data_IF_572263332679
#
_entry.id   IF_572263332679
#
_cell.length_a   1.000
_cell.length_b   1.000
_cell.length_c   1.000
_cell.angle_alpha   90.00
_cell.angle_beta   90.00
_cell.angle_gamma   90.00
#
_symmetry.space_group_name_H-M   'P 1'
#
loop_
_entity.id
_entity.type
_entity.pdbx_description
1 polymer ?
#
# COMPACT_ATOMS: atom_id res chain seq x y z
N UNK A 1 84.74 16.14 -4.08
CA UNK A 1 83.75 16.12 -4.61
C UNK A 1 83.00 15.18 -5.38
N UNK A 2 81.82 14.70 -5.20
CA UNK A 2 80.84 13.91 -5.64
C UNK A 2 79.43 14.36 -6.02
N UNK A 3 79.57 14.34 -7.62
CA UNK A 3 78.18 14.88 -7.82
C UNK A 3 77.48 13.70 -7.97
N UNK A 4 75.76 14.00 -7.52
CA UNK A 4 74.82 12.78 -7.60
C UNK A 4 73.78 13.60 -8.73
N UNK A 5 74.06 12.75 -9.86
CA UNK A 5 73.13 12.61 -10.82
C UNK A 5 71.96 12.13 -10.36
N UNK A 6 70.59 13.13 -10.05
CA UNK A 6 69.24 12.59 -10.33
C UNK A 6 68.79 12.47 -11.51
N UNK A 7 67.97 10.98 -11.85
CA UNK A 7 67.27 10.81 -12.94
C UNK A 7 66.21 11.08 -12.66
N UNK A 8 65.23 11.65 -13.58
CA UNK A 8 63.52 12.34 -13.28
C UNK A 8 63.25 11.15 -14.29
N UNK A 9 62.27 9.88 -13.79
CA UNK A 9 61.84 9.44 -14.85
C UNK A 9 60.01 9.93 -15.01
N UNK A 10 60.15 10.20 -15.82
CA UNK A 10 58.83 10.42 -16.26
C UNK A 10 57.81 9.29 -16.60
N UNK A 11 56.55 9.04 -15.52
CA UNK A 11 55.61 8.33 -15.26
C UNK A 11 54.52 8.80 -16.68
N UNK A 12 54.12 8.43 -18.08
CA UNK A 12 53.23 8.68 -18.37
C UNK A 12 51.66 7.54 -18.14
N UNK A 13 50.84 8.65 -17.55
CA UNK A 13 49.29 7.75 -17.21
C UNK A 13 48.60 7.88 -18.31
N UNK A 14 48.67 7.15 -18.70
CA UNK A 14 47.03 6.75 -20.13
C UNK A 14 46.25 6.29 -19.25
N UNK A 15 45.40 7.55 -19.29
CA UNK A 15 44.02 7.33 -18.79
C UNK A 15 43.30 6.61 -19.98
N UNK A 16 42.85 5.41 -19.06
CA UNK A 16 41.76 4.68 -20.19
C UNK A 16 40.23 5.47 -19.85
N UNK A 17 39.84 6.14 -21.13
CA UNK A 17 38.46 6.53 -21.06
C UNK A 17 37.77 5.66 -21.24
N UNK A 18 36.72 5.12 -20.17
CA UNK A 18 35.99 4.37 -19.38
C UNK A 18 34.36 4.69 -20.09
N UNK A 19 34.16 3.94 -21.21
CA UNK A 19 33.02 4.17 -22.02
C UNK A 19 31.46 3.90 -21.25
N UNK A 20 30.91 5.06 -20.84
CA UNK A 20 29.74 4.81 -20.27
C UNK A 20 29.02 3.44 -20.39
N UNK A 21 28.50 2.66 -19.18
CA UNK A 21 27.67 1.44 -19.49
C UNK A 21 26.27 2.26 -20.16
N UNK A 22 25.86 1.07 -20.98
CA UNK A 22 24.45 1.72 -21.38
C UNK A 22 23.41 1.88 -20.35
N UNK A 23 22.56 2.65 -19.77
CA UNK A 23 21.78 3.02 -19.31
C UNK A 23 20.36 2.53 -19.67
N UNK A 24 20.11 1.21 -19.34
CA UNK A 24 18.87 0.46 -19.52
C UNK A 24 17.70 1.07 -18.51
N UNK A 25 16.76 1.85 -19.18
CA UNK A 25 15.58 2.15 -18.83
C UNK A 25 14.91 1.76 -19.35
N UNK A 26 14.25 1.08 -17.61
CA UNK A 26 13.60 0.18 -17.48
C UNK A 26 12.39 0.37 -17.34
N UNK A 27 11.52 0.08 -18.94
CA UNK A 27 9.97 0.31 -18.86
C UNK A 27 9.04 1.12 -17.68
N UNK A 28 8.78 2.25 -17.91
CA UNK A 28 8.08 2.42 -17.06
C UNK A 28 6.64 1.52 -17.17
N UNK A 29 5.77 1.27 -15.52
CA UNK A 29 4.48 0.57 -15.04
C UNK A 29 3.60 1.19 -16.30
N UNK A 30 2.81 0.43 -16.84
CA UNK A 30 1.54 0.69 -17.49
C UNK A 30 0.29 0.39 -16.65
N UNK A 31 -0.47 0.78 -15.42
CA UNK A 31 -1.62 0.49 -14.90
C UNK A 31 -2.79 0.48 -15.94
N UNK A 32 -3.52 -0.58 -16.81
CA UNK A 32 -4.51 -0.48 -17.40
C UNK A 32 -5.77 -0.52 -16.44
N UNK A 33 -6.39 -1.44 -15.70
CA UNK A 33 -7.39 -1.30 -14.32
C UNK A 33 -6.52 -1.96 -13.62
N UNK A 34 -7.60 -2.68 -12.77
CA UNK A 34 -7.83 -4.06 -12.18
C UNK A 34 -8.61 -4.96 -12.24
N UNK A 35 -8.70 -6.19 -11.64
CA UNK A 35 -9.49 -7.18 -11.60
C UNK A 35 -9.97 -7.66 -10.56
N UNK A 36 -10.90 -7.06 -9.97
CA UNK A 36 -11.35 -7.80 -8.27
C UNK A 36 -12.08 -9.20 -8.71
N UNK A 37 -10.98 -9.79 -7.20
CA UNK A 37 -11.46 -11.38 -7.53
C UNK A 37 -12.65 -11.85 -5.90
N UNK A 38 -12.11 -10.82 -5.11
CA UNK A 38 -13.08 -11.14 -4.21
C UNK A 38 -13.49 -10.08 -3.11
N UNK A 39 -14.25 -9.89 -2.43
CA UNK A 39 -15.13 -9.05 -1.97
C UNK A 39 -15.64 -9.14 -0.69
N UNK A 40 -15.25 -9.07 0.38
CA UNK A 40 -15.91 -9.16 1.89
C UNK A 40 -14.84 -9.51 3.47
N UNK A 41 -15.37 -10.11 3.94
CA UNK A 41 -14.59 -10.94 5.32
C UNK A 41 -13.27 -11.73 4.99
N UNK A 42 -12.19 -11.53 5.67
CA UNK A 42 -10.98 -12.45 5.45
C UNK A 42 -10.38 -12.52 7.08
N UNK A 43 -9.85 -13.35 6.95
CA UNK A 43 -8.58 -13.46 8.45
C UNK A 43 -7.41 -13.96 7.95
N UNK A 44 -6.50 -13.84 8.63
CA UNK A 44 -5.17 -14.11 8.32
C UNK A 44 -4.18 -13.60 9.01
N UNK A 45 -2.78 -13.62 9.59
CA UNK A 45 -2.00 -13.49 10.54
C UNK A 45 -1.78 -11.64 9.75
N UNK A 46 -2.11 -11.16 10.88
CA UNK A 46 -1.69 -9.27 10.80
C UNK A 46 -0.44 -8.70 11.69
N UNK A 47 -0.24 -7.79 11.54
CA UNK A 47 0.87 -7.07 12.39
C UNK A 47 0.62 -5.71 11.90
N UNK A 48 1.16 -4.81 12.74
CA UNK A 48 0.86 -3.47 12.22
C UNK A 48 2.25 -2.37 12.62
N UNK A 49 2.23 -1.71 11.85
CA UNK A 49 3.54 -0.24 11.91
C UNK A 49 2.73 1.14 12.20
N UNK A 50 3.55 1.69 12.37
CA UNK A 50 3.06 3.47 12.50
C UNK A 50 3.27 3.41 11.14
N UNK A 51 1.74 4.58 11.38
CA UNK A 51 1.81 5.07 9.24
C UNK A 51 2.33 6.00 9.47
N UNK A 52 3.19 6.05 8.04
CA UNK A 52 4.29 6.84 7.35
C UNK A 52 3.80 7.98 7.23
N UNK A 53 4.39 9.50 7.11
CA UNK A 53 3.86 10.59 6.59
C UNK A 53 3.32 10.42 5.43
N UNK A 54 1.72 11.08 5.54
CA UNK A 54 0.70 10.69 3.99
C UNK A 54 -0.12 10.02 4.08
N UNK A 55 -0.06 9.33 5.17
CA UNK A 55 -0.56 8.59 5.62
C UNK A 55 -1.86 8.63 6.59
N UNK A 56 -2.79 8.50 6.58
CA UNK A 56 -4.00 8.87 7.39
C UNK A 56 -5.26 7.75 7.77
N UNK A 57 -4.74 7.38 9.07
CA UNK A 57 -5.56 6.11 9.91
C UNK A 57 -5.94 6.55 11.18
N UNK A 58 -7.00 6.26 11.98
CA UNK A 58 -8.20 6.78 12.88
C UNK A 58 -7.07 5.94 14.22
N UNK A 59 -6.45 4.83 13.42
CA UNK A 59 -4.97 4.39 15.10
C UNK A 59 -3.94 5.09 14.85
N UNK A 60 -3.59 5.69 13.48
CA UNK A 60 -2.64 6.20 13.17
C UNK A 60 -1.67 4.74 12.91
N UNK A 61 -1.75 4.13 12.31
CA UNK A 61 -1.31 2.14 12.29
C UNK A 61 -1.40 1.85 10.57
N UNK A 62 -0.67 1.23 10.34
CA UNK A 62 -1.60 0.73 9.14
C UNK A 62 -0.98 -0.99 9.36
N UNK A 63 -1.46 -1.77 8.66
CA UNK A 63 -1.54 -2.88 9.06
C UNK A 63 -1.27 -3.79 7.32
N UNK A 64 -0.76 -4.84 7.95
CA UNK A 64 -0.06 -5.53 7.19
C UNK A 64 -0.78 -7.02 7.17
N UNK A 65 -1.52 -7.76 6.07
CA UNK A 65 -2.23 -9.43 6.21
C UNK A 65 -1.04 -10.58 5.48
N UNK A 66 -1.19 -11.16 5.45
CA UNK A 66 -0.38 -12.45 5.28
C UNK A 66 -1.01 -13.94 5.06
N UNK A 67 -0.91 -14.49 4.47
CA UNK A 67 -2.11 -15.95 3.75
C UNK A 67 -3.13 -15.70 4.38
N UNK A 68 -4.09 -14.73 3.63
CA UNK A 68 -5.19 -14.38 3.69
C UNK A 68 -6.01 -15.64 3.49
N UNK A 69 -7.44 -15.43 3.63
CA UNK A 69 -8.38 -16.31 3.56
C UNK A 69 -9.58 -15.43 3.47
N UNK A 70 -10.75 -15.38 2.48
CA UNK A 70 -11.72 -14.87 2.50
C UNK A 70 -12.36 -15.94 3.40
N UNK A 71 -13.67 -15.47 4.02
CA UNK A 71 -14.40 -16.24 5.14
C UNK A 71 -16.16 -15.82 4.44
N UNK A 72 -16.30 -14.70 3.85
CA UNK A 72 -17.34 -14.66 2.94
C UNK A 72 -16.79 -13.73 1.70
N UNK A 73 -17.89 -13.93 0.55
CA UNK A 73 -17.75 -12.98 -0.12
C UNK A 73 -19.10 -11.66 -0.16
N UNK A 74 -19.22 -11.14 1.12
CA UNK A 74 -20.50 -10.49 1.28
C UNK A 74 -20.17 -9.24 1.63
N UNK A 75 -20.66 -7.96 0.96
CA UNK A 75 -20.07 -6.52 1.71
C UNK A 75 -20.99 -6.26 2.81
N UNK A 76 -22.16 -7.88 3.44
CA UNK A 76 -22.40 -7.05 4.68
C UNK A 76 -21.47 -7.28 5.73
N UNK A 77 -21.28 -6.47 7.11
CA UNK A 77 -19.73 -6.91 7.62
C UNK A 77 -20.61 -6.87 9.59
N UNK A 78 -20.81 -7.55 9.78
CA UNK A 78 -20.62 -7.82 11.27
C UNK A 78 -19.76 -7.31 12.23
N UNK A 79 -19.33 -5.71 12.61
CA UNK A 79 -18.92 -5.02 13.38
C UNK A 79 -18.42 -5.36 14.81
N UNK A 80 -17.78 -6.49 14.65
CA UNK A 80 -16.85 -6.82 15.73
C UNK A 80 -15.76 -6.66 16.25
N UNK A 81 -14.58 -6.44 17.59
CA UNK A 81 -13.28 -6.80 16.96
C UNK A 81 -12.72 -7.63 16.48
N UNK A 82 -11.59 -7.54 15.97
CA UNK A 82 -11.27 -8.84 15.27
C UNK A 82 -11.46 -9.18 13.61
N UNK A 83 -12.13 -8.39 13.54
CA UNK A 83 -13.54 -8.55 11.95
C UNK A 83 -12.65 -7.45 10.91
N UNK A 84 -11.83 -8.40 10.15
CA UNK A 84 -11.27 -7.60 8.81
C UNK A 84 -12.36 -7.81 7.63
N UNK A 85 -12.26 -6.86 6.83
CA UNK A 85 -12.84 -6.72 6.03
C UNK A 85 -12.21 -6.16 4.39
N UNK A 86 -12.39 -6.30 3.02
CA UNK A 86 -11.80 -5.46 2.05
C UNK A 86 -11.66 -6.42 0.81
N UNK A 87 -11.23 -5.91 -0.18
CA UNK A 87 -11.25 -6.06 -1.82
C UNK A 87 -9.85 -7.05 -2.01
N UNK A 88 -10.07 -7.79 -2.61
CA UNK A 88 -9.00 -8.66 -2.97
C UNK A 88 -9.06 -8.53 -4.70
N UNK A 89 -7.78 -7.91 -5.21
CA UNK A 89 -7.93 -7.83 -6.64
C UNK A 89 -6.22 -8.13 -7.46
N UNK A 90 -6.32 -8.22 -8.78
CA UNK A 90 -5.01 -8.27 -9.55
C UNK A 90 -4.86 -6.77 -10.25
N UNK A 91 -3.55 -6.21 -9.98
CA UNK A 91 -3.59 -5.16 -11.07
C UNK A 91 -3.02 -5.24 -12.59
N UNK A 92 -3.83 -4.38 -13.68
CA UNK A 92 -3.86 -5.56 -14.67
C UNK A 92 -2.90 -4.09 -15.62
N UNK A 93 -1.93 -4.35 -16.41
CA UNK A 93 -1.13 -3.53 -17.46
C UNK A 93 0.40 -4.31 -17.55
N UNK A 94 1.35 -3.39 -17.75
CA UNK A 94 2.57 -4.19 -18.43
C UNK A 94 3.68 -3.45 -17.73
N UNK A 95 4.55 -3.68 -17.81
CA UNK A 95 5.29 -4.60 -17.56
C UNK A 95 4.62 -5.94 -16.79
N UNK A 96 4.73 -7.43 -16.63
CA UNK A 96 4.14 -7.85 -15.52
C UNK A 96 5.27 -7.89 -14.35
N UNK A 97 5.03 -8.20 -13.01
CA UNK A 97 5.84 -8.38 -12.21
C UNK A 97 6.19 -6.71 -11.82
N UNK A 98 6.23 -5.81 -12.41
CA UNK A 98 6.77 -4.06 -12.24
C UNK A 98 6.19 -3.50 -11.26
N UNK A 99 7.01 -3.18 -10.15
CA UNK A 99 6.28 -2.66 -8.79
C UNK A 99 5.41 -1.18 -9.27
N UNK A 100 4.08 -0.98 -8.67
CA UNK A 100 3.67 0.10 -8.45
C UNK A 100 2.93 0.48 -7.58
N UNK A 101 2.73 1.52 -6.79
CA UNK A 101 2.19 2.28 -5.66
C UNK A 101 0.57 2.37 -6.04
N UNK A 102 -0.35 1.60 -5.10
CA UNK A 102 -1.77 1.84 -5.31
C UNK A 102 -2.05 2.66 -4.00
N UNK A 103 -2.81 2.42 -3.71
CA UNK A 103 -3.69 3.85 -2.74
C UNK A 103 -4.87 3.54 -2.52
N UNK A 104 -5.08 2.60 -0.99
CA UNK A 104 -6.56 2.98 -0.82
C UNK A 104 -6.77 4.07 0.01
N UNK A 105 -8.05 4.77 -0.36
CA UNK A 105 -9.01 5.11 0.31
C UNK A 105 -10.24 5.10 1.20
N UNK A 106 -10.49 4.65 2.33
CA UNK A 106 -11.79 4.90 3.08
C UNK A 106 -12.77 6.19 3.20
N UNK A 107 -13.54 5.99 2.99
CA UNK A 107 -15.27 6.39 3.45
C UNK A 107 -15.82 6.11 4.26
N UNK A 108 -15.46 6.71 5.53
CA UNK A 108 -16.31 6.43 6.41
C UNK A 108 -17.85 6.88 6.48
N UNK A 109 -18.82 6.22 7.57
CA UNK A 109 -20.27 6.18 7.96
C UNK A 109 -20.30 8.15 8.04
N UNK A 110 -21.20 8.65 7.75
CA UNK A 110 -21.39 10.26 7.93
C UNK A 110 -20.87 10.69 9.77
N UNK A 111 -21.05 10.01 10.57
CA UNK A 111 -20.50 10.05 12.56
C UNK A 111 -19.30 9.81 12.10
N UNK A 112 -18.54 9.27 11.26
CA UNK A 112 -16.97 9.08 11.60
C UNK A 112 -16.45 8.56 12.49
N UNK A 113 -15.15 8.06 12.33
CA UNK A 113 -14.54 7.65 13.58
C UNK A 113 -13.84 8.78 14.95
N UNK A 114 -14.21 7.91 15.74
CA UNK A 114 -13.66 9.05 17.15
C UNK A 114 -12.55 8.30 17.60
N UNK A 115 -11.07 9.01 17.55
CA UNK A 115 -9.89 7.89 18.59
C UNK A 115 -10.57 8.97 19.91
N UNK A 116 -10.35 8.03 21.06
CA UNK A 116 -10.65 8.28 22.36
C UNK A 116 -9.50 8.75 22.77
N UNK A 117 -8.41 8.16 22.00
CA UNK A 117 -7.31 8.91 23.15
C UNK A 117 -6.77 10.17 22.33
N UNK A 118 -6.76 11.09 21.02
CA UNK A 118 -6.62 12.07 20.89
C UNK A 118 -7.98 13.00 20.64
N UNK A 119 -9.11 12.35 20.86
CA UNK A 119 -10.35 13.12 20.52
C UNK A 119 -10.37 13.62 19.05
N UNK A 120 -9.68 13.19 18.25
CA UNK A 120 -9.95 13.50 16.94
C UNK A 120 -10.71 12.74 15.94
N UNK A 121 -11.59 13.59 15.16
CA UNK A 121 -12.76 12.36 14.21
C UNK A 121 -12.14 12.28 12.82
N UNK A 122 -12.58 11.79 12.13
CA UNK A 122 -12.04 11.11 11.49
C UNK A 122 -12.92 10.86 10.19
N UNK A 123 -13.20 11.33 8.89
CA UNK A 123 -14.56 10.74 7.89
C UNK A 123 -13.62 10.37 6.75
N UNK A 124 -12.70 9.57 6.80
CA UNK A 124 -11.99 9.10 5.81
C UNK A 124 -10.54 9.10 6.27
N UNK A 125 -10.10 7.97 5.68
CA UNK A 125 -8.62 7.38 5.37
C UNK A 125 -8.13 6.92 3.84
N UNK A 126 -6.61 7.82 4.83
CA UNK A 126 -5.51 7.00 3.05
C UNK A 126 -4.36 6.37 3.35
N UNK A 127 -4.37 4.93 2.78
CA UNK A 127 -3.19 4.28 3.15
C UNK A 127 -2.40 4.05 1.78
N UNK A 128 -1.52 4.40 1.52
CA UNK A 128 -0.15 3.90 0.83
C UNK A 128 0.13 2.03 0.26
N UNK A 129 -0.20 1.26 -0.54
CA UNK A 129 0.89 0.31 -0.47
C UNK A 129 1.90 0.29 -1.93
N UNK A 130 2.85 0.96 -1.48
CA UNK A 130 4.38 0.64 -2.52
C UNK A 130 4.30 -0.33 -2.43
N UNK A 131 5.38 -0.71 -3.88
CA UNK A 131 5.72 -2.37 -4.06
C UNK A 131 4.55 -3.23 -4.28
N UNK A 132 3.55 -2.63 -4.57
CA UNK A 132 2.47 -3.94 -5.23
C UNK A 132 2.76 -4.08 -6.84
N UNK A 133 2.71 -5.19 -6.92
CA UNK A 133 3.21 -5.95 -8.73
C UNK A 133 2.05 -6.01 -9.50
N UNK A 134 1.88 -5.38 -10.83
CA UNK A 134 0.89 -5.94 -11.93
C UNK A 134 1.41 -7.13 -11.94
N UNK A 135 0.42 -8.06 -12.33
CA UNK A 135 -0.17 -8.96 -12.22
C UNK A 135 -0.59 -9.69 -10.77
N UNK A 136 0.23 -9.61 -9.97
CA UNK A 136 -0.07 -10.15 -7.97
C UNK A 136 -1.78 -10.06 -7.87
N UNK A 137 -1.41 -10.86 -6.82
CA UNK A 137 -2.58 -10.68 -6.01
C UNK A 137 -2.62 -9.94 -4.94
N UNK A 138 -3.39 -8.92 -5.07
CA UNK A 138 -2.95 -7.78 -3.58
C UNK A 138 -4.80 -7.80 -3.12
N UNK A 139 -4.59 -7.46 -1.34
CA UNK A 139 -5.21 -7.37 -0.90
C UNK A 139 -5.17 -5.84 -0.06
N UNK A 140 -6.44 -5.06 0.55
CA UNK A 140 -6.34 -3.88 0.99
C UNK A 140 -7.91 -3.62 1.30
N UNK A 141 -7.57 -3.06 2.73
CA UNK A 141 -9.28 -3.11 3.37
C UNK A 141 -9.06 -3.02 4.64
N UNK A 142 -9.84 -2.72 5.91
CA UNK A 142 -9.98 -2.51 7.06
C UNK A 142 -9.81 -3.26 8.18
N UNK A 143 -9.73 -3.29 9.39
CA UNK A 143 -9.46 -4.17 10.69
C UNK A 143 -9.98 -3.27 11.66
N UNK A 144 -10.98 -4.02 12.34
CA UNK A 144 -11.82 -3.34 13.85
C UNK A 144 -10.52 -4.00 14.92
N UNK A 145 -9.60 -2.90 14.69
CA UNK A 145 -8.48 -3.35 16.14
C UNK A 145 -9.24 -2.94 17.63
N UNK A 146 -10.11 -1.87 17.73
CA UNK A 146 -10.77 -1.41 18.96
C UNK A 146 -12.18 -1.34 18.49
N UNK A 147 -12.54 -1.26 20.13
CA UNK A 147 -14.37 -1.10 19.51
C UNK A 147 -14.54 -0.15 19.35
N UNK A 148 -14.07 1.12 18.99
CA UNK A 148 -14.41 2.84 19.10
C UNK A 148 -14.33 3.21 17.23
N UNK A 149 -13.32 1.80 17.26
CA UNK A 149 -13.56 1.86 15.25
C UNK A 149 -14.44 1.32 14.41
N UNK A 150 -15.69 0.49 15.85
CA UNK A 150 -16.84 -0.14 14.74
C UNK A 150 -17.98 1.34 14.67
N UNK A 151 -18.24 2.06 13.98
CA UNK A 151 -19.16 2.57 13.33
C UNK A 151 -20.16 2.02 12.63
N UNK A 152 -21.12 1.80 12.69
CA UNK A 152 -22.28 1.10 11.83
C UNK A 152 -22.57 2.14 10.62
N UNK A 153 -22.82 1.47 9.34
CA UNK A 153 -23.02 2.58 8.39
C UNK A 153 -22.33 1.66 7.07
N UNK A 154 -21.83 2.77 6.07
CA UNK A 154 -21.61 2.49 5.18
C UNK A 154 -19.99 3.02 4.92
N UNK A 155 -19.49 1.86 4.24
CA UNK A 155 -17.71 1.81 4.56
C UNK A 155 -17.55 1.75 3.36
N UNK A 156 -17.22 3.06 2.44
CA UNK A 156 -16.70 3.14 1.07
C UNK A 156 -15.11 2.81 0.85
N UNK A 157 -14.91 1.82 0.34
CA UNK A 157 -13.44 1.26 -0.05
C UNK A 157 -12.87 1.90 -1.72
N UNK A 158 -12.23 2.20 -1.96
CA UNK A 158 -11.50 2.67 -3.14
C UNK A 158 -9.95 2.60 -3.39
N UNK A 159 -9.85 1.77 -4.54
CA UNK A 159 -8.19 1.27 -4.70
C UNK A 159 -7.97 2.70 -5.89
N UNK A 160 -7.20 3.39 -5.48
CA UNK A 160 -6.33 4.61 -5.84
C UNK A 160 -5.41 4.06 -7.11
N UNK A 161 -4.88 4.66 -8.22
CA UNK A 161 -3.81 4.57 -8.89
C UNK A 161 -3.75 5.67 -9.15
N UNK A 162 -2.54 6.85 -8.89
CA UNK A 162 -2.38 8.45 -9.33
C UNK A 162 -3.42 9.07 -8.46
N UNK A 163 -4.14 9.58 -9.62
CA UNK A 163 -5.25 10.16 -9.42
C UNK A 163 -7.03 9.29 -10.23
N UNK A 164 -6.39 8.19 -10.45
CA UNK A 164 -7.53 7.45 -11.06
C UNK A 164 -8.01 6.32 -10.14
N UNK A 165 -9.43 6.37 -10.05
CA UNK A 165 -9.97 5.14 -9.10
C UNK A 165 -10.00 3.49 -10.14
N UNK A 166 -9.32 2.66 -9.58
CA UNK A 166 -9.35 1.10 -10.65
C UNK A 166 -10.30 0.37 -10.24
N UNK A 167 -11.23 0.54 -8.31
CA UNK A 167 -12.54 -0.19 -8.41
C UNK A 167 -12.84 -0.13 -6.86
N UNK A 168 -13.60 0.25 -6.77
CA UNK A 168 -14.70 0.45 -5.54
C UNK A 168 -15.99 -0.76 -4.78
N UNK A 169 -15.58 -0.56 -3.56
CA UNK A 169 -16.60 -1.25 -3.51
C UNK A 169 -17.26 -0.40 -1.76
N UNK A 170 -18.61 -1.22 -1.62
CA UNK A 170 -19.76 -0.03 -0.34
C UNK A 170 -19.48 -1.69 0.60
N UNK A 171 -19.16 -1.19 1.63
CA UNK A 171 -19.32 -2.43 2.81
C UNK A 171 -20.32 -1.42 3.88
N UNK A 172 -21.52 -2.87 4.11
CA UNK A 172 -22.50 -2.34 5.14
C UNK A 172 -22.41 -2.69 6.23
N UNK A 173 -21.43 -2.43 7.34
CA UNK A 173 -21.13 -2.79 8.87
C UNK A 173 -22.64 -2.45 9.99
N UNK A 174 -23.01 -3.44 9.79
CA UNK A 174 -23.97 -3.75 11.51
C UNK A 174 -23.75 -3.95 12.99
N UNK A 175 -23.96 -3.08 13.91
CA UNK A 175 -23.66 -3.58 14.96
C UNK A 175 -24.06 -5.15 15.55
N UNK A 176 -23.17 -5.83 16.32
CA UNK A 176 -23.18 -7.00 16.67
C UNK A 176 -25.03 -7.27 17.31
N UNK A 177 -25.30 -8.36 17.42
CA UNK A 177 -26.85 -8.39 18.25
C UNK A 177 -26.35 -8.65 19.53
#
# INVERSE_FOLDING_TARGET
MHAWSVSLALFAITAFAQTPAPTVVEPSATVTGVTVTHAGTFTGPSSSKTAEAGQHSPTRTVGTVSNWQFVTDSTDVVGKVGTQFGIEFRIDGTPAEAPVTARLEITFPPDGIRNPNTGERMHSATVAFPNMKIGALCLVGYGFGNAWEIVPGEWKLQVMYHDRMLAERTFTVAKPE
#
